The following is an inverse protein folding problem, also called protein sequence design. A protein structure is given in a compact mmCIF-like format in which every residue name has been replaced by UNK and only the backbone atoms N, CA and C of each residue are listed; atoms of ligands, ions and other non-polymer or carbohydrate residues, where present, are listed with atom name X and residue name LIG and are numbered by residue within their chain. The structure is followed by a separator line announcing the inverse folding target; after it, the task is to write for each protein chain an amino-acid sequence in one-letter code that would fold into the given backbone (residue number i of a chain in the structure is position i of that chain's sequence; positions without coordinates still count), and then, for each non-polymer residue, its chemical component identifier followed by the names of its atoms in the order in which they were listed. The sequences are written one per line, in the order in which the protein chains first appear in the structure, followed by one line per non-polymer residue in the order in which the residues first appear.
data_IF_948051931219
#
_entry.id   IF_948051931219
#
_cell.length_a   1.000
_cell.length_b   1.000
_cell.length_c   1.000
_cell.angle_alpha   90.00
_cell.angle_beta   90.00
_cell.angle_gamma   90.00
#
_symmetry.space_group_name_H-M   'P 1'
#
loop_
_entity.id
_entity.type
_entity.pdbx_description
1 polymer ?
#
# COMPACT_ATOMS: atom_id res chain seq x y z
N UNK A 1 31.26 22.47 -15.72
CA UNK A 1 31.00 20.65 -15.59
C UNK A 1 30.55 20.89 -14.38
N UNK A 2 29.26 20.31 -14.53
CA UNK A 2 28.48 19.80 -13.42
C UNK A 2 29.03 18.61 -12.77
N UNK A 3 29.46 19.07 -11.16
CA UNK A 3 30.29 18.18 -10.54
C UNK A 3 29.25 17.12 -9.86
N UNK A 4 30.01 15.90 -10.66
CA UNK A 4 29.62 14.29 -10.46
C UNK A 4 29.21 14.25 -8.96
N UNK A 5 28.24 14.38 -8.22
CA UNK A 5 27.90 14.57 -7.17
C UNK A 5 26.96 13.16 -6.97
N UNK A 6 28.10 12.24 -6.08
CA UNK A 6 27.52 11.58 -5.86
C UNK A 6 26.13 11.07 -5.18
N UNK A 7 25.18 10.07 -5.36
CA UNK A 7 23.67 9.58 -5.39
C UNK A 7 23.44 9.25 -4.16
N UNK A 8 22.71 9.70 -3.27
CA UNK A 8 22.72 9.02 -2.31
C UNK A 8 21.47 8.39 -2.03
N UNK A 9 21.48 7.04 -1.76
CA UNK A 9 20.18 6.34 -1.33
C UNK A 9 20.26 6.21 0.48
N UNK A 10 19.28 6.41 0.91
CA UNK A 10 18.46 6.33 2.10
C UNK A 10 17.83 5.03 1.97
N UNK A 11 17.71 4.57 3.76
CA UNK A 11 17.02 3.35 4.12
C UNK A 11 16.27 4.04 5.42
N UNK A 12 15.04 3.89 5.53
CA UNK A 12 14.34 4.39 6.71
C UNK A 12 13.71 2.89 7.03
N UNK A 13 14.06 2.42 8.20
CA UNK A 13 13.43 0.64 8.67
C UNK A 13 13.74 0.97 10.24
N UNK A 14 12.95 0.23 11.21
CA UNK A 14 12.75 -0.39 12.51
C UNK A 14 13.58 -0.84 12.97
N UNK A 15 12.48 -2.02 13.72
CA UNK A 15 13.19 -3.16 13.88
C UNK A 15 13.52 -4.43 13.42
N UNK A 16 14.05 -4.08 11.83
CA UNK A 16 14.78 -5.12 11.36
C UNK A 16 16.23 -5.18 11.14
N UNK A 17 16.53 -6.05 11.61
CA UNK A 17 18.13 -6.42 11.97
C UNK A 17 18.53 -7.05 10.54
N UNK A 18 18.13 -7.47 9.40
CA UNK A 18 18.71 -8.49 9.01
C UNK A 18 19.03 -7.51 7.11
N UNK A 19 17.53 -7.38 6.79
CA UNK A 19 17.68 -6.95 5.27
C UNK A 19 18.36 -5.21 4.79
N UNK A 20 18.09 -4.60 6.04
CA UNK A 20 18.47 -3.12 5.82
C UNK A 20 19.77 -2.77 5.85
N UNK A 21 20.91 -4.04 6.60
CA UNK A 21 22.12 -3.58 6.74
C UNK A 21 22.61 -4.34 5.25
N UNK A 22 22.37 -5.52 5.07
CA UNK A 22 22.56 -6.38 3.52
C UNK A 22 22.12 -5.28 2.43
N UNK A 23 21.00 -4.60 2.51
CA UNK A 23 21.18 -3.84 0.91
C UNK A 23 22.10 -2.68 1.07
N UNK A 24 22.02 -2.06 2.12
CA UNK A 24 23.32 -0.96 1.93
C UNK A 24 24.45 -1.29 1.95
N UNK A 25 25.17 -2.64 2.21
CA UNK A 25 26.17 -3.08 1.64
C UNK A 25 26.02 -3.67 -0.01
N UNK A 26 25.57 -4.42 -0.14
CA UNK A 26 25.31 -4.56 -1.59
C UNK A 26 24.84 -3.21 -2.65
N UNK A 27 24.43 -2.02 -1.88
CA UNK A 27 24.31 -0.97 -3.17
C UNK A 27 26.18 -0.28 -2.93
N UNK A 28 26.14 0.07 -1.44
CA UNK A 28 28.00 0.19 -1.66
C UNK A 28 28.33 -0.42 -2.51
N UNK A 29 28.53 -1.71 -2.33
CA UNK A 29 29.76 -2.84 -3.22
C UNK A 29 29.37 -2.38 -4.83
N UNK A 30 27.97 -2.86 -5.37
CA UNK A 30 27.81 -2.35 -6.68
C UNK A 30 27.58 -0.92 -7.09
N UNK A 31 27.24 0.02 -6.45
CA UNK A 31 26.98 1.30 -7.08
C UNK A 31 28.44 2.21 -6.61
N UNK A 32 29.40 1.76 -6.10
CA UNK A 32 30.76 2.41 -5.70
C UNK A 32 31.19 2.83 -6.86
N UNK A 33 31.29 2.17 -8.12
CA UNK A 33 31.97 2.66 -9.60
C UNK A 33 31.30 3.65 -10.08
N UNK A 34 30.18 3.42 -10.07
CA UNK A 34 28.75 4.42 -10.51
C UNK A 34 28.27 5.68 -9.80
N UNK A 35 29.39 6.07 -8.97
CA UNK A 35 29.37 7.35 -7.44
C UNK A 35 27.76 6.80 -7.12
N UNK A 36 27.27 5.84 -7.11
CA UNK A 36 25.87 5.47 -6.13
C UNK A 36 26.44 4.76 -4.61
N UNK A 37 25.72 5.47 -3.98
CA UNK A 37 26.03 5.33 -2.29
C UNK A 37 24.65 5.35 -1.36
N UNK A 38 24.75 3.86 -0.86
CA UNK A 38 23.56 3.62 0.66
C UNK A 38 23.98 4.17 2.05
N UNK A 39 23.21 4.57 2.52
CA UNK A 39 22.79 4.47 3.87
C UNK A 39 21.65 4.44 4.87
N UNK A 40 21.50 4.54 6.31
CA UNK A 40 20.19 4.66 6.97
C UNK A 40 20.23 5.59 6.99
N UNK A 41 18.70 6.41 6.66
CA UNK A 41 18.17 7.23 7.34
C UNK A 41 18.32 8.04 8.72
N UNK A 42 19.11 9.21 8.74
CA UNK A 42 18.86 9.24 10.54
C UNK A 42 17.65 10.70 10.39
N UNK A 43 16.83 11.20 11.07
CA UNK A 43 16.01 11.93 11.31
C UNK A 43 15.53 12.57 12.44
N UNK A 44 15.52 14.00 12.72
CA UNK A 44 15.06 15.03 13.47
C UNK A 44 13.98 15.14 13.17
N UNK A 45 13.61 16.44 13.82
CA UNK A 45 12.58 17.80 13.68
C UNK A 45 12.69 18.36 12.14
N UNK A 46 12.24 18.02 11.19
CA UNK A 46 12.20 18.29 9.66
C UNK A 46 12.09 19.58 9.16
N UNK A 47 12.71 20.70 9.15
CA UNK A 47 11.96 22.29 8.79
C UNK A 47 11.70 21.78 6.94
N UNK A 48 10.71 22.41 6.79
CA UNK A 48 10.28 23.03 5.28
C UNK A 48 11.14 23.61 4.20
N UNK A 49 12.33 23.99 4.62
CA UNK A 49 13.29 24.74 3.93
C UNK A 49 14.43 23.86 3.78
N UNK A 50 14.57 22.65 4.40
CA UNK A 50 16.09 22.03 4.66
C UNK A 50 16.19 21.24 3.24
N UNK A 51 17.49 20.85 2.75
CA UNK A 51 17.05 20.07 1.60
C UNK A 51 17.23 18.14 1.90
N UNK A 52 16.78 17.62 0.91
CA UNK A 52 16.36 16.22 0.84
C UNK A 52 17.85 15.62 -0.22
N UNK A 53 18.71 14.84 0.66
CA UNK A 53 19.79 14.54 0.39
C UNK A 53 19.92 13.54 -0.71
N UNK A 54 19.07 12.83 -0.51
CA UNK A 54 18.48 11.63 -1.13
C UNK A 54 18.00 11.61 -2.02
N UNK A 55 18.74 11.16 -3.58
CA UNK A 55 18.17 10.77 -5.06
C UNK A 55 17.09 9.74 -4.64
N UNK A 56 16.93 8.78 -3.63
CA UNK A 56 16.18 7.58 -3.37
C UNK A 56 16.32 7.27 -2.32
N UNK A 57 15.09 7.27 -1.29
CA UNK A 57 14.92 6.76 -0.09
C UNK A 57 14.44 4.91 -0.27
N UNK A 58 14.51 4.14 0.11
CA UNK A 58 13.83 3.06 0.32
C UNK A 58 12.80 2.74 1.99
N UNK A 59 11.13 2.82 2.39
CA UNK A 59 10.62 2.80 2.80
C UNK A 59 10.05 1.69 3.45
N UNK A 60 10.40 1.28 4.69
CA UNK A 60 10.56 0.18 5.50
C UNK A 60 9.96 0.43 6.87
N UNK A 61 9.23 1.43 7.16
CA UNK A 61 8.52 2.03 8.31
C UNK A 61 7.43 2.87 8.72
N UNK A 62 7.19 3.58 7.39
CA UNK A 62 5.93 4.54 7.79
C UNK A 62 4.76 4.51 7.77
N UNK A 63 4.56 3.23 7.44
CA UNK A 63 3.18 2.24 7.53
C UNK A 63 2.73 2.07 9.36
N UNK A 64 4.00 2.20 10.05
CA UNK A 64 4.16 1.92 11.35
C UNK A 64 3.79 3.52 12.06
N UNK A 65 4.84 4.49 11.51
CA UNK A 65 5.32 5.31 11.90
C UNK A 65 4.51 7.09 10.91
N UNK A 66 3.83 7.65 11.51
CA UNK A 66 3.28 8.50 10.09
C UNK A 66 3.74 9.81 10.11
N UNK A 67 4.86 9.64 11.08
CA UNK A 67 5.99 10.76 11.24
C UNK A 67 6.94 10.51 9.66
N UNK A 68 7.23 9.41 9.93
CA UNK A 68 8.23 9.37 8.54
C UNK A 68 7.71 9.74 6.84
N UNK A 69 6.29 9.33 6.83
CA UNK A 69 5.64 9.43 5.41
C UNK A 69 5.37 11.10 5.51
N UNK A 70 5.17 12.22 6.33
CA UNK A 70 5.50 13.14 5.94
C UNK A 70 7.19 13.92 5.64
N UNK A 71 7.38 13.27 5.64
CA UNK A 71 9.36 13.40 5.69
C UNK A 71 9.25 13.13 3.91
N UNK A 72 9.06 11.79 4.05
CA UNK A 72 9.11 10.89 2.64
C UNK A 72 7.83 11.87 1.35
N UNK A 73 6.84 12.54 1.50
CA UNK A 73 6.35 13.53 1.14
C UNK A 73 7.09 14.68 0.04
N UNK A 74 7.53 15.32 1.72
CA UNK A 74 8.46 16.45 1.09
C UNK A 74 9.47 15.84 0.29
N UNK A 75 10.50 14.92 0.51
CA UNK A 75 11.16 14.49 -0.27
C UNK A 75 10.99 14.20 -2.00
N UNK A 76 9.95 13.71 -2.17
CA UNK A 76 8.72 13.36 -3.33
C UNK A 76 9.02 14.64 -4.22
N UNK A 77 8.45 16.11 -3.24
CA UNK A 77 8.66 17.43 -3.47
C UNK A 77 9.18 17.86 -4.43
N UNK A 78 10.83 17.76 -3.42
CA UNK A 78 12.22 17.75 -3.81
C UNK A 78 12.58 16.86 -4.88
N UNK A 79 11.90 16.02 -5.54
CA UNK A 79 12.56 15.20 -6.46
C UNK A 79 13.14 13.44 -6.32
N UNK A 80 13.23 13.14 -5.11
CA UNK A 80 13.32 12.06 -4.56
C UNK A 80 12.39 10.82 -4.91
N UNK A 81 13.25 10.08 -5.79
CA UNK A 81 12.31 8.64 -5.62
C UNK A 81 11.97 8.10 -4.33
N UNK A 82 10.67 7.65 -4.40
CA UNK A 82 11.03 6.95 -2.97
C UNK A 82 10.01 5.23 -3.45
N UNK A 83 10.42 4.97 -2.84
CA UNK A 83 9.74 3.04 -2.70
C UNK A 83 9.13 2.51 -1.33
N UNK A 84 8.02 2.23 -1.57
CA UNK A 84 6.84 2.99 -2.39
C UNK A 84 6.70 4.22 -2.16
N UNK A 85 5.67 4.69 -3.28
CA UNK A 85 4.95 6.07 -3.47
C UNK A 85 4.28 6.81 -1.85
N UNK A 86 4.99 7.56 -1.24
CA UNK A 86 4.32 7.59 -0.19
C UNK A 86 2.51 8.67 0.04
N UNK A 87 2.43 8.99 -1.25
CA UNK A 87 1.41 9.38 -1.75
C UNK A 87 -0.06 8.49 -1.52
N UNK A 88 0.15 7.07 -1.60
CA UNK A 88 -0.46 5.91 -1.60
C UNK A 88 -0.03 5.51 -0.95
N UNK A 89 -1.05 5.10 0.04
CA UNK A 89 -1.06 3.95 1.20
C UNK A 89 -2.16 3.60 1.25
N UNK A 90 -1.90 2.09 0.89
CA UNK A 90 -3.02 1.31 0.22
C UNK A 90 -3.77 -0.16 0.98
N UNK A 91 -2.19 -0.11 1.95
CA UNK A 91 -2.76 -1.37 2.59
C UNK A 91 -3.74 -0.69 3.55
N UNK A 92 -4.56 -0.33 3.55
CA UNK A 92 -5.86 0.10 3.69
C UNK A 92 -7.16 0.01 3.37
N UNK A 93 -7.34 -0.36 2.36
CA UNK A 93 -8.59 -0.98 1.49
C UNK A 93 -8.73 -2.00 1.21
N UNK A 94 -8.47 -3.32 1.54
CA UNK A 94 -8.71 -4.71 1.14
C UNK A 94 -9.72 -4.67 0.28
N UNK A 95 -10.92 -4.31 0.47
CA UNK A 95 -12.13 -3.82 -0.14
C UNK A 95 -12.19 -3.30 -1.82
N UNK A 96 -11.57 -2.30 -1.84
CA UNK A 96 -11.32 -1.48 -3.00
C UNK A 96 -10.46 -2.34 -3.85
N UNK A 97 -9.15 -3.15 -2.88
CA UNK A 97 -8.29 -3.89 -4.31
C UNK A 97 -8.93 -5.14 -4.36
N UNK A 98 -9.98 -5.74 -3.97
CA UNK A 98 -10.62 -6.70 -4.01
C UNK A 98 -11.84 -6.33 -5.76
N UNK A 99 -12.37 -5.03 -5.60
CA UNK A 99 -13.01 -4.75 -6.66
C UNK A 99 -11.81 -4.33 -7.78
N UNK A 100 -10.46 -3.86 -7.62
CA UNK A 100 -10.16 -3.51 -8.44
C UNK A 100 -9.16 -4.60 -9.41
N UNK A 101 -9.28 -5.90 -8.15
CA UNK A 101 -8.51 -7.23 -8.98
C UNK A 101 -9.53 -7.77 -9.81
N UNK A 102 -10.72 -7.70 -9.59
CA UNK A 102 -11.75 -7.72 -10.54
C UNK A 102 -11.91 -7.03 -11.81
N UNK A 103 -11.33 -6.24 -11.46
CA UNK A 103 -11.27 -4.95 -12.83
C UNK A 103 -10.33 -5.66 -13.96
N UNK A 104 -9.71 -5.48 -12.92
CA UNK A 104 -7.75 -5.92 -13.99
C UNK A 104 -8.07 -7.85 -14.77
N UNK A 105 -9.16 -8.38 -14.16
CA UNK A 105 -9.44 -10.01 -14.57
C UNK A 105 -8.80 -10.94 -13.27
N UNK A 106 -7.99 -10.45 -12.37
CA UNK A 106 -7.29 -11.09 -12.08
C UNK A 106 -8.23 -11.80 -10.66
N UNK A 107 -8.30 -12.96 -10.55
CA UNK A 107 -9.28 -13.95 -9.52
C UNK A 107 -9.22 -13.76 -8.18
N UNK A 108 -9.78 -13.33 -7.35
CA UNK A 108 -9.88 -12.78 -5.87
C UNK A 108 -11.09 -13.41 -4.85
N UNK A 109 -10.86 -14.01 -3.84
CA UNK A 109 -12.08 -14.33 -3.19
C UNK A 109 -13.47 -13.57 -3.12
N UNK A 110 -14.76 -13.71 -2.44
CA UNK A 110 -16.12 -12.68 -2.71
C UNK A 110 -15.27 -12.37 -1.16
N UNK A 111 -15.86 -11.05 -1.23
CA UNK A 111 -15.56 -10.55 -0.53
C UNK A 111 -17.11 -9.29 -0.26
N UNK A 112 -16.86 -8.74 0.63
CA UNK A 112 -18.22 -7.57 1.47
C UNK A 112 -17.55 -6.73 2.33
N UNK A 113 -17.98 -5.35 2.02
CA UNK A 113 -17.26 -4.61 3.45
C UNK A 113 -18.41 -4.82 4.75
N UNK A 114 -17.94 -4.39 5.96
CA UNK A 114 -18.69 -4.36 6.23
C UNK A 114 -18.93 -3.05 7.38
N UNK A 115 -19.71 -2.22 7.90
CA UNK A 115 -19.41 -1.18 9.12
C UNK A 115 -19.02 -1.33 10.74
N UNK A 116 -18.29 -0.14 10.70
CA UNK A 116 -17.98 -0.36 12.10
C UNK A 116 -18.90 -0.88 12.92
N UNK A 117 -19.01 -1.63 14.17
CA UNK A 117 -19.30 -2.25 14.99
C UNK A 117 -20.39 -1.00 16.58
N UNK A 118 -18.84 -0.25 16.09
CA UNK A 118 -19.03 1.20 17.33
C UNK A 118 -18.17 1.92 16.22
N UNK A 119 -18.34 3.87 17.08
CA UNK A 119 -18.00 4.35 16.80
C UNK A 119 -16.98 5.24 17.61
N UNK A 120 -16.32 6.22 16.97
CA UNK A 120 -15.49 7.31 17.63
C UNK A 120 -16.45 8.19 18.94
N UNK A 121 -15.86 8.32 20.12
CA UNK A 121 -16.86 9.50 20.68
C UNK A 121 -17.52 10.79 19.81
N UNK A 122 -18.50 11.21 19.76
CA UNK A 122 -18.96 12.22 19.35
C UNK A 122 -19.66 11.69 17.78
N UNK A 123 -19.48 10.84 17.33
CA UNK A 123 -20.15 10.09 16.03
C UNK A 123 -21.57 9.46 17.12
N UNK A 124 -22.96 10.18 16.72
CA UNK A 124 -24.04 9.59 16.77
C UNK A 124 -25.06 9.34 15.65
N UNK A 125 -26.33 9.10 16.09
CA UNK A 125 -27.34 8.23 15.03
C UNK A 125 -27.87 9.45 13.72
N UNK A 126 -27.59 10.43 13.86
CA UNK A 126 -27.73 11.27 12.89
C UNK A 126 -26.15 11.17 11.80
N UNK A 127 -25.41 10.88 12.58
CA UNK A 127 -23.67 10.89 11.98
C UNK A 127 -23.91 9.50 10.82
N UNK A 128 -25.16 8.61 11.26
CA UNK A 128 -24.94 7.21 10.52
C UNK A 128 -26.16 7.04 9.31
N UNK A 129 -26.99 8.18 9.10
CA UNK A 129 -28.11 8.26 8.83
C UNK A 129 -28.27 7.62 7.27
N UNK A 130 -27.10 7.46 6.37
CA UNK A 130 -26.93 6.43 5.29
C UNK A 130 -26.71 5.33 5.21
N UNK A 131 -26.53 4.80 6.88
CA UNK A 131 -26.59 3.10 7.19
C UNK A 131 -27.51 2.44 7.26
N UNK A 132 -27.94 1.79 6.32
CA UNK A 132 -28.99 0.32 6.83
C UNK A 132 -28.49 -0.29 7.92
N UNK A 133 -29.63 -0.85 8.52
CA UNK A 133 -29.63 -1.25 9.73
C UNK A 133 -31.06 -2.01 9.76
N UNK A 134 -31.23 -2.99 10.47
CA UNK A 134 -30.00 -4.06 11.09
C UNK A 134 -29.61 -4.73 9.19
N UNK A 135 -28.39 -4.88 9.49
CA UNK A 135 -27.24 -5.72 8.64
C UNK A 135 -28.02 -7.13 7.78
N UNK A 136 -28.16 -7.67 6.63
CA UNK A 136 -28.80 -8.60 6.36
C UNK A 136 -27.49 -9.78 6.48
N UNK A 137 -27.52 -9.96 7.50
CA UNK A 137 -26.19 -11.04 8.11
C UNK A 137 -26.40 -12.37 7.06
N UNK A 138 -27.27 -12.94 7.00
CA UNK A 138 -27.85 -14.55 6.62
C UNK A 138 -27.32 -13.99 4.47
N UNK A 139 -28.07 -12.71 3.90
CA UNK A 139 -27.67 -12.47 3.00
C UNK A 139 -26.32 -12.35 2.75
N UNK A 140 -25.11 -11.63 3.36
CA UNK A 140 -23.85 -11.70 3.22
C UNK A 140 -23.03 -12.76 3.28
N UNK A 141 -23.43 -13.64 4.30
CA UNK A 141 -23.14 -14.70 4.38
C UNK A 141 -23.15 -16.20 2.97
N UNK A 142 -24.93 -15.79 2.58
CA UNK A 142 -25.29 -16.54 1.73
C UNK A 142 -24.00 -16.33 0.54
N UNK A 143 -23.96 -14.80 0.24
CA UNK A 143 -22.86 -14.09 -0.83
C UNK A 143 -21.47 -14.95 -0.53
N UNK A 144 -20.92 -14.42 0.43
CA UNK A 144 -19.24 -14.84 0.77
C UNK A 144 -19.45 -16.34 0.95
N UNK A 145 -20.15 -17.33 1.34
CA UNK A 145 -20.36 -18.80 1.72
C UNK A 145 -18.70 -18.96 3.30
N UNK A 146 -19.16 -20.08 3.69
CA UNK A 146 -18.36 -20.95 4.97
C UNK A 146 -17.40 -21.61 4.62
N UNK A 147 -16.06 -21.46 4.95
CA UNK A 147 -15.82 -20.81 5.65
C UNK A 147 -15.23 -19.57 5.29
N UNK A 148 -15.55 -18.66 5.93
CA UNK A 148 -14.93 -17.20 5.39
C UNK A 148 -13.86 -16.53 6.99
N UNK A 149 -13.06 -15.33 6.09
CA UNK A 149 -12.79 -14.91 7.27
C UNK A 149 -12.92 -13.08 7.50
N UNK A 150 -13.56 -12.92 8.51
CA UNK A 150 -13.61 -11.46 9.38
C UNK A 150 -12.24 -11.25 9.55
N UNK A 151 -12.35 -9.94 8.80
CA UNK A 151 -11.02 -9.44 9.15
C UNK A 151 -10.88 -7.59 8.59
N UNK A 152 -10.15 -7.26 9.45
CA UNK A 152 -9.76 -5.35 9.41
C UNK A 152 -9.39 -5.33 7.68
N UNK A 153 -9.83 -4.18 7.16
CA UNK A 153 -9.84 -3.89 5.84
C UNK A 153 -8.78 -2.84 5.92
N UNK A 154 -8.41 -2.42 7.22
CA UNK A 154 -6.96 -1.31 6.96
C UNK A 154 -5.73 -2.13 7.86
N UNK A 155 -4.89 -2.23 7.67
CA UNK A 155 -3.52 -3.17 7.93
C UNK A 155 -3.65 -4.73 8.25
N UNK A 156 -2.48 -5.03 8.67
CA UNK A 156 -1.89 -6.48 8.22
C UNK A 156 -1.89 -7.37 9.74
N UNK A 157 -0.57 -8.24 9.57
CA UNK A 157 -0.06 -8.76 10.77
C UNK A 157 -0.61 -9.48 11.25
N UNK A 158 -1.94 -10.79 10.49
CA UNK A 158 -2.67 -10.96 11.04
C UNK A 158 -3.67 -10.68 12.77
N UNK A 159 -3.72 -9.44 12.95
CA UNK A 159 -4.44 -9.15 14.11
C UNK A 159 -5.45 -8.74 13.45
N UNK A 160 -6.66 -9.14 14.74
CA UNK A 160 -8.33 -9.49 14.61
C UNK A 160 -8.68 -9.36 13.32
N UNK A 161 -8.07 -11.42 12.57
CA UNK A 161 -8.52 -11.70 12.00
C UNK A 161 -8.82 -12.88 12.75
N UNK A 162 -10.75 -13.01 12.08
CA UNK A 162 -11.23 -14.22 12.69
C UNK A 162 -11.63 -15.20 11.80
N UNK A 163 -11.36 -16.78 11.72
CA UNK A 163 -12.28 -17.78 11.00
C UNK A 163 -13.58 -18.21 11.39
N UNK A 164 -14.32 -17.81 10.38
CA UNK A 164 -15.82 -18.12 10.63
C UNK A 164 -16.49 -19.15 10.05
N UNK A 165 -17.18 -19.84 10.56
CA UNK A 165 -18.01 -20.93 9.88
C UNK A 165 -19.66 -21.25 9.79
N UNK A 166 -20.34 -20.11 10.22
CA UNK A 166 -21.99 -19.81 10.57
C UNK A 166 -21.91 -18.51 10.97
N UNK A 167 -22.90 -18.30 10.43
CA UNK A 167 -24.06 -16.66 11.21
C UNK A 167 -23.56 -16.35 12.36
N UNK A 168 -23.82 -17.55 12.95
CA UNK A 168 -23.72 -17.16 14.43
C UNK A 168 -21.91 -16.75 15.21
N UNK A 169 -20.85 -17.31 14.70
CA UNK A 169 -19.84 -17.12 14.68
C UNK A 169 -19.80 -15.99 14.64
N UNK A 170 -19.70 -15.43 12.91
CA UNK A 170 -19.65 -14.20 12.52
C UNK A 170 -20.34 -13.25 12.82
N UNK A 171 -21.52 -13.30 13.19
CA UNK A 171 -22.36 -12.20 14.76
C UNK A 171 -21.44 -11.85 16.00
N UNK A 172 -21.18 -12.71 16.35
CA UNK A 172 -20.33 -13.24 17.38
C UNK A 172 -18.87 -12.42 17.21
N UNK A 173 -17.82 -12.74 16.51
CA UNK A 173 -16.70 -12.24 15.81
C UNK A 173 -16.97 -10.71 15.49
N UNK A 174 -17.93 -10.24 14.95
CA UNK A 174 -18.19 -9.03 14.21
C UNK A 174 -18.71 -7.71 16.04
N UNK A 175 -19.20 -8.52 16.90
CA UNK A 175 -19.63 -7.93 18.41
C UNK A 175 -18.32 -7.31 18.78
N UNK A 176 -16.60 -8.22 18.53
CA UNK A 176 -15.77 -7.93 19.10
C UNK A 176 -14.83 -6.86 18.10
N UNK A 177 -15.36 -6.33 16.93
CA UNK A 177 -14.15 -5.90 16.39
C UNK A 177 -14.47 -4.10 16.83
N UNK A 178 -15.29 -3.91 17.91
CA UNK A 178 -15.17 -2.34 17.99
C UNK A 178 -15.77 -1.28 16.76
N UNK A 179 -14.20 -0.80 16.78
CA UNK A 179 -14.35 0.46 15.47
C UNK A 179 -13.77 0.17 14.80
N UNK A 180 -13.24 -0.76 14.57
CA UNK A 180 -12.44 -1.41 13.40
C UNK A 180 -13.63 -1.86 12.09
N UNK A 181 -13.18 -1.33 11.31
CA UNK A 181 -13.66 -1.37 9.52
C UNK A 181 -13.56 -2.94 9.45
N UNK A 182 -14.57 -3.60 8.32
CA UNK A 182 -14.62 -5.09 8.83
C UNK A 182 -14.72 -5.37 7.11
N UNK A 183 -13.81 -6.47 6.91
CA UNK A 183 -14.49 -7.02 5.39
C UNK A 183 -15.09 -8.20 6.11
N UNK A 184 -15.99 -9.22 5.26
CA UNK A 184 -15.59 -10.57 5.45
C UNK A 184 -15.66 -11.13 3.91
N UNK A 185 -14.10 -12.22 4.30
CA UNK A 185 -13.95 -12.57 2.70
C UNK A 185 -14.29 -14.13 3.20
N UNK A 186 -14.41 -14.90 1.53
CA UNK A 186 -14.55 -16.33 1.33
C UNK A 186 -12.92 -16.80 1.68
N UNK A 187 -13.57 -17.71 2.93
CA UNK A 187 -12.20 -18.71 2.62
C UNK A 187 -11.85 -19.68 1.40
N UNK A 188 -10.89 -19.73 0.73
CA UNK A 188 -10.23 -20.37 -0.49
C UNK A 188 -9.83 -21.47 0.04
N UNK A 189 -10.45 -22.87 0.16
CA UNK A 189 -9.99 -24.09 0.02
C UNK A 189 -9.02 -24.02 -1.11
N UNK A 190 -7.84 -24.23 -0.65
CA UNK A 190 -6.75 -24.45 -1.59
C UNK A 190 -6.12 -25.37 -1.67
N UNK A 191 -5.41 -26.02 -2.65
CA UNK A 191 -4.40 -27.25 -3.07
C UNK A 191 -2.83 -26.61 -2.67
N UNK A 192 -2.73 -25.31 -3.14
CA UNK A 192 -1.44 -25.03 -3.46
C UNK A 192 -1.32 -23.40 -3.02
N UNK A 193 -0.36 -22.80 -2.25
CA UNK A 193 -0.15 -21.66 -1.84
C UNK A 193 0.93 -20.94 -2.16
N UNK A 194 0.93 -19.24 -2.84
CA UNK A 194 2.34 -18.98 -3.30
C UNK A 194 2.06 -17.73 -2.56
N UNK A 195 3.39 -17.32 -2.23
CA UNK A 195 3.85 -15.90 -1.86
C UNK A 195 5.01 -15.06 -3.02
N UNK A 196 4.43 -14.13 -3.55
CA UNK A 196 5.38 -13.51 -4.86
C UNK A 196 6.15 -12.40 -3.95
N UNK A 197 7.49 -12.21 -3.98
CA UNK A 197 8.44 -10.87 -3.87
C UNK A 197 7.94 -10.53 -5.02
N UNK A 198 7.72 -8.89 -5.09
CA UNK A 198 7.86 -8.36 -6.15
C UNK A 198 8.59 -7.08 -6.09
N UNK A 199 9.30 -6.90 -6.84
CA UNK A 199 10.43 -5.56 -6.87
C UNK A 199 10.70 -5.45 -7.80
N UNK A 200 10.48 -3.88 -8.21
CA UNK A 200 10.28 -3.07 -9.54
C UNK A 200 9.28 -3.33 -10.46
N UNK A 201 8.05 -4.03 -9.88
CA UNK A 201 7.12 -4.21 -11.18
C UNK A 201 7.31 -5.32 -12.03
N UNK A 202 8.46 -5.44 -11.97
CA UNK A 202 8.86 -6.34 -13.26
C UNK A 202 9.25 -7.89 -12.50
N UNK A 203 10.45 -7.81 -11.54
CA UNK A 203 11.25 -8.63 -11.03
C UNK A 203 10.48 -9.64 -9.97
N UNK A 204 9.16 -10.25 -10.28
CA UNK A 204 8.49 -11.46 -9.32
C UNK A 204 9.21 -12.73 -9.47
N UNK A 205 8.98 -12.73 -8.21
CA UNK A 205 9.70 -14.57 -7.52
C UNK A 205 8.40 -15.17 -7.03
N UNK A 206 8.10 -16.37 -8.01
CA UNK A 206 6.83 -17.36 -7.20
C UNK A 206 7.67 -17.99 -5.90
N UNK A 207 6.90 -18.08 -4.82
CA UNK A 207 7.69 -19.01 -3.60
C UNK A 207 6.71 -19.55 -3.38
N UNK A 208 6.85 -21.41 -3.15
CA UNK A 208 6.01 -21.65 -2.43
C UNK A 208 5.82 -21.38 -0.91
N UNK A 209 4.40 -21.38 -0.71
CA UNK A 209 4.27 -20.68 0.64
C UNK A 209 3.30 -21.71 1.56
N UNK A 210 3.97 -21.67 3.63
CA UNK A 210 2.76 -23.09 3.58
C UNK A 210 2.29 -22.40 4.72
N UNK A 211 1.57 -21.17 4.94
CA UNK A 211 0.70 -20.44 5.88
C UNK A 211 0.55 -21.16 7.41
N UNK A 212 0.35 -22.67 7.12
CA UNK A 212 -0.12 -23.87 8.28
C UNK A 212 1.35 -23.70 9.19
N UNK A 213 2.27 -23.70 8.49
CA UNK A 213 3.65 -23.70 9.31
C UNK A 213 4.31 -22.66 10.21
N UNK A 214 5.14 -22.95 11.10
CA UNK A 214 6.06 -22.19 11.87
C UNK A 214 5.90 -21.07 10.94
N UNK A 215 6.59 -19.65 11.34
CA UNK A 215 6.64 -18.53 10.82
C UNK A 215 8.28 -18.96 10.04
N UNK A 216 9.49 -19.55 10.26
CA UNK A 216 10.34 -19.95 9.71
C UNK A 216 10.46 -20.76 8.63
N UNK A 217 9.16 -21.55 8.39
CA UNK A 217 8.95 -22.98 7.90
C UNK A 217 8.37 -22.31 6.63
N UNK A 218 7.46 -21.27 6.59
CA UNK A 218 6.80 -21.11 5.62
C UNK A 218 7.29 -20.72 4.14
N UNK A 219 8.16 -20.32 4.44
CA UNK A 219 8.96 -20.43 3.26
C UNK A 219 9.73 -21.57 2.47
N UNK A 220 9.01 -21.89 1.33
CA UNK A 220 10.01 -23.45 1.19
C UNK A 220 10.60 -22.75 -0.47
N UNK A 221 11.81 -23.47 -0.31
CA UNK A 221 12.51 -23.60 -1.75
C UNK A 221 12.11 -24.95 -2.60
N UNK A 222 11.27 -24.54 -3.03
CA UNK A 222 10.74 -25.72 -4.03
C UNK A 222 10.28 -24.79 -5.88
N UNK A 223 11.50 -24.95 -6.79
CA UNK A 223 11.34 -24.27 -7.65
C UNK A 223 10.21 -24.69 -8.50
N UNK A 224 9.78 -25.94 -8.51
CA UNK A 224 9.62 -26.98 -9.87
C UNK A 224 7.52 -26.74 -9.00
N UNK A 225 7.56 -26.65 -7.80
CA UNK A 225 6.21 -27.08 -7.31
C UNK A 225 4.95 -26.41 -7.85
N UNK A 226 5.20 -25.31 -8.40
CA UNK A 226 3.83 -25.02 -9.27
C UNK A 226 3.49 -25.28 -10.61
N UNK A 227 4.51 -26.04 -11.15
CA UNK A 227 5.00 -26.33 -12.83
C UNK A 227 4.89 -24.81 -13.54
N UNK A 228 5.25 -24.74 -14.98
CA UNK A 228 5.89 -23.62 -15.88
C UNK A 228 4.09 -22.60 -15.84
N UNK A 229 2.97 -23.32 -16.29
CA UNK A 229 1.90 -23.17 -16.87
C UNK A 229 1.29 -22.11 -15.13
N UNK A 230 0.57 -22.80 -14.31
CA UNK A 230 0.66 -22.33 -13.01
C UNK A 230 1.09 -21.41 -12.70
N UNK A 231 2.96 -21.18 -12.95
CA UNK A 231 3.73 -20.30 -12.60
C UNK A 231 4.12 -19.42 -13.19
N UNK A 232 3.48 -19.31 -14.83
CA UNK A 232 3.33 -18.19 -15.07
C UNK A 232 2.32 -17.37 -15.01
N UNK A 233 1.33 -17.65 -15.00
CA UNK A 233 0.05 -17.06 -14.23
C UNK A 233 -0.30 -16.51 -13.26
N UNK A 234 0.78 -17.36 -11.96
CA UNK A 234 0.61 -16.38 -10.70
C UNK A 234 1.61 -15.01 -11.14
N UNK A 235 2.78 -15.02 -11.72
CA UNK A 235 4.01 -14.22 -12.21
C UNK A 235 3.20 -13.23 -12.52
N UNK A 236 2.47 -13.35 -13.82
CA UNK A 236 1.53 -12.59 -14.77
C UNK A 236 0.53 -11.58 -14.06
N UNK A 237 -0.15 -12.71 -13.14
CA UNK A 237 -1.53 -11.74 -11.98
C UNK A 237 -0.88 -11.24 -10.21
N UNK A 238 0.01 -11.43 -10.55
CA UNK A 238 1.25 -10.73 -9.31
C UNK A 238 1.59 -9.32 -10.31
N UNK A 239 2.37 -9.25 -11.16
CA UNK A 239 2.84 -8.27 -12.01
C UNK A 239 1.55 -7.16 -12.23
N UNK A 240 0.39 -7.39 -12.74
CA UNK A 240 -0.71 -7.15 -12.71
C UNK A 240 -0.90 -6.22 -12.02
N UNK A 241 -1.16 -6.91 -10.56
CA UNK A 241 -1.43 -6.02 -9.39
C UNK A 241 -0.57 -4.93 -8.99
N UNK A 242 0.64 -5.43 -8.79
CA UNK A 242 1.52 -4.29 -8.56
C UNK A 242 1.78 -3.21 -9.67
N UNK A 243 1.74 -3.20 -10.58
CA UNK A 243 1.51 -2.35 -11.93
C UNK A 243 0.62 -1.77 -11.96
N UNK A 244 -0.75 -1.95 -11.35
CA UNK A 244 -2.15 -1.18 -11.27
C UNK A 244 -1.88 -0.46 -10.30
N UNK A 245 -1.24 -0.75 -9.13
CA UNK A 245 -0.83 -0.35 -7.90
C UNK A 245 0.01 0.74 -7.59
N UNK A 246 1.38 0.77 -8.37
CA UNK A 246 2.41 1.58 -9.00
C UNK A 246 3.89 0.77 -7.73
N UNK A 247 3.43 0.04 -7.43
CA UNK A 247 4.11 -0.64 -5.86
C UNK A 247 5.68 -1.25 -6.41
N UNK A 248 6.59 -0.79 -6.33
CA UNK A 248 7.87 -1.34 -6.37
C UNK A 248 8.69 -1.94 -5.68
N UNK A 249 7.92 -2.28 -4.20
CA UNK A 249 8.24 -3.65 -3.01
C UNK A 249 6.73 -3.70 -2.59
N UNK A 250 6.82 -5.53 -3.03
CA UNK A 250 5.14 -5.58 -2.44
C UNK A 250 5.89 -7.23 -2.64
N UNK A 251 5.02 -7.97 -1.33
CA UNK A 251 3.98 -9.17 -1.19
C UNK A 251 2.95 -9.92 -2.09
N UNK A 252 2.46 -10.45 -2.93
CA UNK A 252 1.20 -11.04 -3.31
C UNK A 252 1.39 -12.36 -2.73
N UNK A 253 -0.04 -12.45 -2.34
CA UNK A 253 -0.30 -13.95 -1.63
C UNK A 253 -1.26 -14.35 -2.60
N UNK A 254 -1.59 -16.00 -3.24
CA UNK A 254 -2.35 -16.41 -3.62
C UNK A 254 -3.08 -17.90 -3.29
N UNK A 255 -3.86 -18.38 -3.23
CA UNK A 255 -4.44 -19.49 -2.90
C UNK A 255 -4.68 -19.83 -4.45
N UNK A 256 -4.58 -21.72 -4.73
CA UNK A 256 -4.75 -22.13 -5.68
C UNK A 256 -5.81 -23.12 -5.88
N UNK A 257 -6.96 -23.13 -6.22
CA UNK A 257 -8.30 -23.73 -6.21
C UNK A 257 -8.58 -24.15 -7.67
N UNK A 258 -8.62 -25.65 -7.82
CA UNK A 258 -8.91 -25.49 -9.30
C UNK A 258 -7.93 -25.37 -10.33
N UNK A 259 -6.93 -25.30 -9.86
CA UNK A 259 -5.74 -24.48 -10.88
C UNK A 259 -6.11 -22.85 -11.01
N UNK A 260 -7.23 -22.18 -10.58
CA UNK A 260 -7.13 -20.85 -10.56
C UNK A 260 -6.34 -20.38 -8.86
N UNK A 261 -5.51 -19.14 -9.44
CA UNK A 261 -4.58 -18.40 -8.23
C UNK A 261 -5.79 -17.15 -8.10
N UNK A 262 -6.21 -17.28 -6.45
CA UNK A 262 -6.94 -16.52 -6.26
C UNK A 262 -6.01 -15.42 -5.50
N UNK A 263 -6.15 -14.39 -5.35
CA UNK A 263 -5.08 -13.34 -5.21
C UNK A 263 -5.71 -12.76 -3.60
N UNK A 264 -5.31 -13.57 -2.55
CA UNK A 264 -5.69 -13.24 -1.21
C UNK A 264 -5.26 -11.95 -0.18
N UNK A 265 -4.00 -11.42 -0.60
CA UNK A 265 -3.68 -10.33 0.16
C UNK A 265 -2.27 -9.56 -0.48
N UNK A 266 -2.02 -8.48 -0.98
CA UNK A 266 -1.64 -8.21 -2.16
C UNK A 266 -1.00 -6.27 -1.78
N UNK A 267 -1.27 -5.75 -0.96
CA UNK A 267 -0.74 -4.60 -0.21
C UNK A 267 0.17 -5.13 1.17
N UNK A 268 1.29 -4.94 0.73
CA UNK A 268 2.69 -5.17 2.12
C UNK A 268 3.56 -3.97 1.25
N UNK A 269 3.43 -3.15 1.67
CA UNK A 269 4.26 -1.85 1.48
C UNK A 269 5.92 -2.51 1.83
N UNK A 270 5.28 -2.62 3.50
CA UNK A 270 6.80 -3.13 3.71
C UNK A 270 6.62 -4.92 3.84
N UNK A 271 6.94 -5.71 2.75
CA UNK A 271 7.24 -7.03 3.14
C UNK A 271 8.21 -7.51 3.87
N UNK A 272 7.86 -8.39 4.21
CA UNK A 272 9.16 -9.70 5.31
C UNK A 272 10.46 -9.67 4.46
N UNK A 273 11.53 -9.71 4.71
CA UNK A 273 12.54 -9.85 3.85
C UNK A 273 13.93 -10.42 5.05
N UNK A 274 13.36 -10.99 6.47
CA UNK A 274 14.28 -10.89 7.44
C UNK A 274 14.98 -12.40 6.89
N UNK A 275 16.10 -12.65 6.90
CA UNK A 275 16.92 -14.04 6.64
C UNK A 275 16.57 -14.94 7.59
N UNK A 276 15.97 -14.87 7.95
CA UNK A 276 15.80 -16.16 9.25
C UNK A 276 14.06 -16.21 8.80
N UNK A 277 13.52 -15.75 8.36
CA UNK A 277 12.11 -15.85 7.91
C UNK A 277 12.20 -16.51 6.61
N UNK A 278 12.64 -15.19 5.10
CA UNK A 278 12.69 -16.30 3.99
C UNK A 278 13.70 -16.69 3.66
N UNK A 279 14.70 -17.51 4.02
CA UNK A 279 15.33 -18.01 3.76
C UNK A 279 16.65 -17.44 3.31
N UNK A 280 17.61 -18.16 3.81
CA UNK A 280 19.04 -17.73 2.74
C UNK A 280 18.80 -17.57 1.21
N UNK A 281 18.34 -18.60 0.49
CA UNK A 281 18.29 -17.99 -0.87
C UNK A 281 17.27 -17.20 -1.06
N UNK A 282 16.35 -16.65 -0.87
CA UNK A 282 15.26 -15.80 -1.35
C UNK A 282 15.64 -14.22 -0.62
N UNK A 283 16.54 -14.34 0.46
CA UNK A 283 17.18 -13.12 0.81
C UNK A 283 18.33 -12.68 0.11
N UNK A 284 18.91 -13.57 -0.53
CA UNK A 284 19.87 -13.11 -1.17
C UNK A 284 19.63 -12.46 -2.46
N UNK A 285 18.09 -13.21 -3.15
CA UNK A 285 17.71 -12.73 -4.57
C UNK A 285 17.25 -11.67 -3.86
N UNK A 286 16.63 -11.25 -3.25
CA UNK A 286 15.67 -9.70 -2.57
C UNK A 286 16.73 -8.83 -2.41
N UNK A 287 17.83 -9.02 -1.61
CA UNK A 287 18.78 -7.75 -1.56
C UNK A 287 19.71 -7.79 -2.61
N UNK A 288 19.79 -8.93 -3.30
CA UNK A 288 20.37 -8.55 -5.11
C UNK A 288 18.70 -7.48 -5.99
N UNK A 289 17.80 -7.65 -6.31
CA UNK A 289 17.08 -7.23 -6.73
C UNK A 289 16.65 -5.72 -6.16
N UNK A 290 16.68 -5.42 -4.65
CA UNK A 290 16.66 -4.14 -4.33
C UNK A 290 17.39 -3.46 -4.34
N UNK A 291 18.83 -3.73 -4.28
CA UNK A 291 19.94 -2.92 -4.54
C UNK A 291 19.96 -2.72 -6.09
N UNK A 292 19.99 -3.29 -7.26
CA UNK A 292 19.86 -3.21 -8.59
C UNK A 292 18.48 -2.03 -8.74
N UNK A 293 17.40 -2.09 -8.47
CA UNK A 293 16.74 -1.01 -8.63
C UNK A 293 16.54 0.06 -7.89
N UNK A 294 17.04 -0.12 -6.34
CA UNK A 294 17.28 1.45 -6.11
C UNK A 294 18.94 1.78 -6.85
N UNK A 295 19.83 1.45 -7.44
CA UNK A 295 20.86 1.93 -8.01
C UNK A 295 20.33 2.27 -9.46
N UNK A 296 19.47 1.65 -10.14
CA UNK A 296 19.03 2.00 -11.48
C UNK A 296 18.19 3.61 -11.10
N UNK A 297 17.32 3.57 -10.22
CA UNK A 297 16.46 4.39 -9.77
C UNK A 297 17.29 5.86 -9.72
N UNK A 298 18.28 5.63 -8.77
CA UNK A 298 19.01 6.60 -8.19
C UNK A 298 20.27 7.36 -9.51
N UNK A 299 20.42 6.55 -10.40
CA UNK A 299 20.96 6.71 -11.80
C UNK A 299 19.82 7.86 -12.52
N UNK A 300 18.84 6.66 -13.32
CA UNK A 300 17.82 7.38 -13.51
C UNK A 300 16.71 8.21 -13.32
N UNK A 301 16.20 8.12 -12.35
CA UNK A 301 15.72 9.28 -11.90
C UNK A 301 14.06 8.00 -12.39
N UNK A 302 13.34 8.40 -11.68
CA UNK A 302 11.61 8.15 -11.57
C UNK A 302 10.28 8.91 -11.66
N UNK A 303 9.92 9.86 -12.07
CA UNK A 303 8.83 10.45 -12.11
C UNK A 303 7.74 9.59 -11.04
N UNK A 304 7.77 9.83 -10.12
CA UNK A 304 6.64 9.89 -8.93
C UNK A 304 5.49 10.69 -9.28
N UNK A 305 4.56 9.27 -9.45
CA UNK A 305 3.28 10.55 -9.69
C UNK A 305 2.47 9.97 -8.41
N UNK A 306 1.71 11.30 -7.87
CA UNK A 306 1.17 11.55 -7.16
C UNK A 306 -0.42 11.39 -7.04
N UNK A 307 -0.44 11.30 -8.24
CA UNK A 307 -1.91 10.24 -8.86
C UNK A 307 -2.45 8.97 -8.74
N UNK A 308 -2.91 8.50 -8.76
CA UNK A 308 -3.27 7.02 -9.14
C UNK A 308 -3.58 6.97 -10.82
N UNK A 309 -3.12 6.40 -11.58
CA UNK A 309 -3.64 6.08 -12.97
C UNK A 309 -5.08 5.08 -13.43
N UNK A 310 -5.78 4.86 -12.44
CA UNK A 310 -7.01 4.13 -12.26
C UNK A 310 -7.59 4.78 -13.62
N UNK A 311 -8.06 5.81 -13.62
CA UNK A 311 -8.65 6.21 -15.02
C UNK A 311 -8.16 5.59 -16.68
N UNK A 312 -7.13 5.11 -16.26
CA UNK A 312 -6.68 3.98 -17.66
C UNK A 312 -6.84 3.02 -17.23
N UNK A 313 -7.19 2.41 -16.01
CA UNK A 313 -8.26 1.10 -16.17
C UNK A 313 -9.93 0.81 -16.12
N UNK A 314 -10.27 2.24 -15.72
CA UNK A 314 -11.86 1.94 -14.73
C UNK A 314 -12.90 2.11 -16.41
N UNK A 315 -12.27 2.29 -17.42
CA UNK A 315 -12.90 2.43 -18.50
C UNK A 315 -12.87 1.19 -19.67
N UNK A 316 -11.65 0.66 -19.10
CA UNK A 316 -11.47 -0.54 -19.63
C UNK A 316 -12.08 -2.05 -19.62
N UNK A 317 -12.69 -2.29 -20.87
CA UNK A 317 -13.46 -3.87 -20.63
C UNK A 317 -11.96 -4.52 -19.65
N UNK A 318 -12.87 -5.39 -19.30
CA UNK A 318 -12.32 -6.72 -18.63
C UNK A 318 -11.44 -7.52 -19.46
N UNK A 319 -10.07 -8.18 -19.25
CA UNK A 319 -9.73 -8.88 -20.46
C UNK A 319 -10.30 -9.81 -20.33
N UNK A 320 -11.19 -11.08 -21.49
CA UNK A 320 -11.81 -12.04 -21.58
C UNK A 320 -11.02 -13.23 -20.69
N UNK A 321 -11.53 -14.21 -20.07
CA UNK A 321 -10.68 -14.93 -19.26
C UNK A 321 -9.97 -15.92 -20.04
N UNK A 322 -8.79 -15.69 -19.03
CA UNK A 322 -7.61 -16.97 -20.60
C UNK A 322 -6.67 -16.19 -21.36
N UNK A 323 -7.18 -14.61 -21.64
CA UNK A 323 -6.85 -13.86 -22.77
C UNK A 323 -5.43 -13.70 -22.55
N UNK A 324 -4.57 -13.07 -23.25
CA UNK A 324 -3.37 -12.59 -23.14
C UNK A 324 -3.47 -10.86 -22.39
N UNK A 325 -2.68 -10.68 -21.07
CA UNK A 325 -2.55 -9.49 -20.41
C UNK A 325 -2.10 -8.57 -21.70
N UNK A 326 -3.02 -7.55 -21.66
CA UNK A 326 -2.65 -6.49 -22.07
C UNK A 326 -1.35 -5.32 -21.59
N UNK A 327 -0.25 -4.79 -22.43
CA UNK A 327 0.72 -4.05 -21.64
C UNK A 327 0.06 -2.93 -21.25
N UNK A 328 -0.07 -2.74 -20.30
CA UNK A 328 -0.79 -1.58 -19.10
C UNK A 328 0.22 -0.27 -19.59
N UNK A 329 1.91 -0.44 -19.50
CA UNK A 329 2.24 0.67 -19.61
C UNK A 329 2.30 0.97 -21.51
N UNK A 330 1.97 0.46 -22.61
CA UNK A 330 2.23 0.90 -23.37
C UNK A 330 0.19 1.65 -23.37
N UNK A 331 -0.59 1.04 -23.15
CA UNK A 331 -1.80 2.24 -22.87
C UNK A 331 -1.71 3.48 -21.84
N UNK A 332 -0.67 3.70 -21.14
CA UNK A 332 -0.92 4.87 -20.32
C UNK A 332 0.08 6.00 -20.96
N UNK A 333 0.59 5.78 -22.10
CA UNK A 333 1.28 6.28 -22.90
C UNK A 333 0.53 7.35 -23.99
N UNK A 334 -0.61 6.76 -24.34
CA UNK A 334 -1.59 6.87 -25.61
C UNK A 334 -2.59 7.88 -25.36
N UNK A 335 -3.29 7.34 -23.94
CA UNK A 335 -4.75 7.63 -23.24
C UNK A 335 -4.44 8.93 -23.18
N UNK A 336 -3.67 9.40 -22.63
CA UNK A 336 -3.26 10.59 -21.76
C UNK A 336 -3.20 11.38 -22.85
N UNK A 337 -2.02 11.56 -23.92
CA UNK A 337 -2.10 12.83 -24.85
C UNK A 337 -3.28 12.98 -25.60
N UNK A 338 -4.14 11.85 -26.00
CA UNK A 338 -5.41 12.03 -26.74
C UNK A 338 -6.60 12.63 -25.87
N UNK A 339 -6.67 12.19 -24.29
CA UNK A 339 -7.73 12.77 -23.56
C UNK A 339 -7.25 14.74 -23.08
N UNK A 340 -6.26 14.97 -22.90
CA UNK A 340 -5.46 15.94 -22.67
C UNK A 340 -5.99 16.95 -24.06
N UNK A 341 -5.92 16.47 -25.26
CA UNK A 341 -6.35 17.72 -26.35
C UNK A 341 -7.36 17.15 -26.73
N UNK A 342 -8.77 16.72 -26.18
CA UNK A 342 -9.45 16.73 -26.08
C UNK A 342 -10.54 17.44 -25.43
N UNK A 343 -9.31 17.39 -23.76
CA UNK A 343 -10.11 18.11 -22.95
C UNK A 343 -9.94 19.51 -23.09
N UNK A 344 -8.73 19.95 -23.60
CA UNK A 344 -8.38 21.06 -24.24
C UNK A 344 -9.15 21.91 -25.26
N UNK A 345 -9.64 21.30 -26.13
CA UNK A 345 -10.73 21.48 -27.31
C UNK A 345 -11.95 21.39 -26.64
N UNK A 346 -12.60 20.84 -25.71
CA UNK A 346 -13.52 21.08 -25.05
C UNK A 346 -13.75 22.17 -24.12
N UNK A 347 -12.87 22.98 -23.42
CA UNK A 347 -11.81 24.00 -22.79
C UNK A 347 -12.45 24.92 -23.95
N UNK A 348 -12.08 25.08 -24.85
CA UNK A 348 -11.64 26.00 -26.45
C UNK A 348 -13.20 26.30 -26.59
N UNK A 349 -14.40 25.48 -26.75
CA UNK A 349 -15.84 25.05 -26.89
C UNK A 349 -16.11 25.70 -26.06
N UNK A 350 -16.16 25.59 -24.88
CA UNK A 350 -17.20 25.77 -23.61
C UNK A 350 -16.87 27.48 -23.39
N UNK A 351 -15.62 28.16 -24.03
CA UNK A 351 -15.30 29.18 -24.01
C UNK A 351 -15.75 29.87 -25.10
N UNK A 352 -15.84 29.60 -26.24
CA UNK A 352 -16.63 30.17 -27.31
C UNK A 352 -17.70 30.59 -26.69
N UNK A 353 -18.71 29.12 -26.10
CA UNK A 353 -20.31 29.28 -26.01
C UNK A 353 -20.11 30.11 -25.09
N UNK A 354 -19.03 30.36 -24.26
CA UNK A 354 -19.44 31.15 -22.71
C UNK A 354 -18.92 32.99 -23.11
N UNK A 355 -18.30 32.79 -24.62
CA UNK A 355 -18.10 34.45 -24.71
C UNK A 355 -19.36 35.00 -26.26
N UNK A 356 -19.94 34.05 -26.45
CA UNK A 356 -21.02 34.63 -27.82
C UNK A 356 -22.57 34.65 -26.46
N UNK A 357 -22.45 34.65 -25.62
CA UNK A 357 -23.58 35.38 -24.67
C UNK A 357 -23.53 36.51 -24.02
N UNK A 358 -23.76 37.54 -24.84
CA UNK A 358 -24.10 39.18 -24.10
C UNK A 358 -24.36 39.49 -23.62
N UNK A 359 -24.33 40.29 -22.24
CA UNK A 359 -24.31 40.84 -21.42
C UNK A 359 -26.01 41.40 -21.19
N UNK A 360 -26.80 40.79 -20.70
CA UNK A 360 -28.16 40.79 -19.90
C UNK A 360 -27.81 40.96 -18.31
N UNK A 361 -28.26 42.88 -17.63
CA UNK A 361 -28.53 43.06 -16.53
C UNK A 361 -28.23 42.37 -15.42
N UNK A 362 -27.55 43.42 -14.48
CA UNK A 362 -27.87 43.40 -12.70
C UNK A 362 -28.76 42.68 -12.07
N UNK A 363 -28.42 42.16 -11.29
CA UNK A 363 -28.89 41.73 -10.21
C UNK A 363 -28.07 41.90 -9.10
N UNK A 364 -28.03 43.31 -8.40
CA UNK A 364 -27.14 43.38 -6.79
C UNK A 364 -27.05 42.46 -6.03
N UNK A 365 -25.81 42.11 -5.49
CA UNK A 365 -25.91 41.35 -4.41
C UNK A 365 -25.95 42.46 -3.12
N UNK A 366 -26.46 42.08 -1.58
CA UNK A 366 -26.76 42.32 -0.79
C UNK A 366 -24.96 42.65 0.08
N UNK A 367 -24.62 43.23 0.60
CA UNK A 367 -23.21 43.91 1.77
C UNK A 367 -23.34 42.95 2.53
N UNK A 368 -22.39 42.21 2.87
CA UNK A 368 -22.44 41.79 4.15
C UNK A 368 -21.10 42.25 4.89
N UNK A 369 -21.91 42.99 6.29
CA UNK A 369 -21.29 43.48 7.43
C UNK A 369 -20.35 42.61 8.02
N UNK A 370 -19.11 42.99 8.03
CA UNK A 370 -17.85 42.71 8.55
C UNK A 370 -18.15 43.02 9.76
N UNK A 371 -18.30 42.35 10.87
CA UNK A 371 -18.02 42.62 12.42
C UNK A 371 -17.37 41.84 12.71
N UNK A 372 -16.20 42.58 13.37
CA UNK A 372 -15.34 42.57 14.18
C UNK A 372 -15.22 41.78 15.29
N UNK A 373 -15.79 40.00 15.95
CA UNK A 373 -15.56 40.05 16.86
C UNK A 373 -13.72 39.40 18.00
N UNK A 374 -13.98 40.02 19.03
CA UNK A 374 -12.90 39.81 19.38
C UNK A 374 -12.40 38.52 19.86
N UNK A 375 -10.80 38.70 20.16
CA UNK A 375 -10.10 37.24 20.90
C UNK A 375 -10.48 36.83 22.10
N UNK A 376 -10.87 35.43 22.52
CA UNK A 376 -11.19 35.00 23.52
C UNK A 376 -9.72 34.52 24.18
N UNK A 377 -9.72 35.28 25.43
CA UNK A 377 -8.81 35.18 26.24
C UNK A 377 -8.29 33.48 26.93
N UNK A 378 -7.06 33.24 27.16
CA UNK A 378 -6.42 32.26 27.28
C UNK A 378 -6.99 31.17 28.13
N UNK A 379 -7.43 30.12 28.51
CA UNK A 379 -7.42 29.86 29.74
C UNK A 379 -6.27 28.88 29.65
N UNK A 380 -5.77 28.68 31.19
CA UNK A 380 -4.87 27.48 31.61
C UNK A 380 -5.19 26.66 31.88
N UNK A 381 -4.14 25.63 31.03
CA UNK A 381 -4.74 23.91 30.85
C UNK A 381 -4.04 23.79 32.60
N UNK A 382 -4.43 22.62 33.75
CA UNK A 382 -4.24 22.25 34.39
C UNK A 382 -2.80 21.38 34.21
N UNK A 383 -1.89 21.28 35.25
CA UNK A 383 -1.04 20.29 34.67
C UNK A 383 -1.11 18.66 34.89
N UNK A 384 -1.31 17.95 33.75
CA UNK A 384 -1.24 16.38 33.70
C UNK A 384 0.41 15.72 34.09
N UNK A 385 -0.75 15.28 35.36
CA UNK A 385 0.78 13.92 35.98
C UNK A 385 0.66 12.92 35.17
N UNK A 386 1.77 12.91 34.09
CA UNK A 386 2.01 11.22 33.79
C UNK A 386 2.60 10.39 34.67
N UNK A 387 2.51 9.28 34.95
CA UNK A 387 3.01 7.98 35.19
C UNK A 387 4.72 8.19 34.77
N UNK A 388 5.83 8.33 36.21
CA UNK A 388 6.83 8.09 35.95
C UNK A 388 7.61 6.43 35.24
N UNK A 389 8.53 6.58 34.48
CA UNK A 389 8.71 5.36 34.07
C UNK A 389 9.74 4.78 35.19
N UNK A 390 10.08 4.00 35.49
CA UNK A 390 11.60 3.70 36.22
C UNK A 390 12.80 3.47 35.22
N UNK A 391 13.83 3.85 35.55
CA UNK A 391 15.19 3.94 35.32
C UNK A 391 15.51 2.63 35.82
N UNK A 392 16.15 1.54 34.35
CA UNK A 392 16.73 0.24 35.09
C UNK A 392 18.05 0.88 36.17
N UNK A 393 18.19 0.25 37.54
CA UNK A 393 19.61 0.39 38.20
C UNK A 393 20.65 -0.56 37.43
N UNK A 394 21.96 -0.12 36.97
CA UNK A 394 22.80 -0.92 36.79
C UNK A 394 23.43 -1.82 38.26
N UNK A 395 23.75 -3.02 37.83
CA UNK A 395 24.52 -4.00 38.81
C UNK A 395 24.19 -4.56 39.68
N UNK A 396 24.08 -6.37 39.39
CA UNK A 396 24.64 -6.78 40.62
C UNK A 396 24.68 -8.42 39.67
N UNK A 397 26.06 -8.34 39.41
CA UNK A 397 26.69 -9.73 39.00
C UNK A 397 26.53 -10.56 39.88
N UNK A 398 26.00 -12.31 39.35
CA UNK A 398 26.18 -13.52 40.57
C UNK A 398 26.44 -14.44 39.23
N UNK A 399 27.90 -14.43 39.29
CA UNK A 399 28.41 -16.43 39.06
C UNK A 399 28.42 -17.20 40.09
N UNK A 400 28.21 -18.38 39.65
CA UNK A 400 28.47 -19.76 38.47
C UNK A 400 27.96 -20.10 37.88
#
# INVERSE_FOLDING_TARGET
MAEDRQKLVGILFGRENTFPWAFIDRVNQKGEAMGVRAEMCKLGGTRMDEPIPYAVIVDRISHEIPYYRAYLKKAVLEGAVVINNPFWWSADDKFFECCLAVKLGVAVPKTVVLPQKSYVEGVVAESLRNLMYPLDWQGLADYVGFPAFLKPFIGGGWKNVYKVHSVDELIWCFDQTGELGMILQEGIQYEKYARCLCIGQTNIKVIRYEPGNPFHLRYVVDEGFFGEELRSRIERDARTLVTALGYDMDTCEFAVRDGIPYAIDWLNPAPDMDYYSITPYYFEWVVEAMADLAIERALNGYPMQVRYRWDSFLNAAPPPAGGPVRNWTEFAHEDVRGRHEELEAQRRRDAIEAGSAGPEAHGQMPEQVVGVGGVPETHELPPTGGPSIPHPVPGEETTP
#
